data_IF_384706355743
#
_entry.id   IF_384706355743
#
_cell.length_a   1.000
_cell.length_b   1.000
_cell.length_c   1.000
_cell.angle_alpha   90.00
_cell.angle_beta   90.00
_cell.angle_gamma   90.00
#
_symmetry.space_group_name_H-M   'P 1'
#
loop_
_entity.id
_entity.type
_entity.pdbx_description
1 polymer ?
#
# COMPACT_ATOMS: atom_id res chain seq x y z
N UNK A 1 80.08 54.94 18.84
CA UNK A 1 79.25 56.11 19.80
C UNK A 1 77.98 55.89 20.36
N UNK A 2 77.86 54.69 21.61
CA UNK A 2 76.80 54.66 22.27
C UNK A 2 75.28 53.77 21.37
N UNK A 3 74.81 52.82 22.16
CA UNK A 3 74.90 51.87 23.17
C UNK A 3 74.00 51.69 22.95
N UNK A 4 73.51 49.93 23.54
CA UNK A 4 72.06 49.22 24.05
C UNK A 4 70.91 49.00 23.47
N UNK A 5 70.42 48.27 23.46
CA UNK A 5 70.33 46.80 24.18
C UNK A 5 68.66 45.71 23.57
N UNK A 6 69.41 44.31 23.84
CA UNK A 6 68.61 43.18 24.01
C UNK A 6 67.51 42.88 23.34
N UNK A 7 67.38 41.78 22.76
CA UNK A 7 66.50 40.65 22.88
C UNK A 7 64.61 40.76 22.86
N UNK A 8 64.02 40.25 22.08
CA UNK A 8 63.61 39.01 21.70
C UNK A 8 62.63 38.51 20.64
N UNK A 9 62.71 37.12 20.48
CA UNK A 9 61.69 36.40 19.48
C UNK A 9 61.73 36.27 18.42
N UNK A 10 62.19 35.23 17.63
CA UNK A 10 61.71 34.21 16.94
C UNK A 10 61.31 34.34 15.50
N UNK A 11 62.14 34.54 14.49
CA UNK A 11 62.50 33.52 13.49
C UNK A 11 61.26 32.32 13.75
N UNK A 12 60.76 31.29 12.45
CA UNK A 12 60.87 31.45 10.99
C UNK A 12 59.84 31.02 10.12
N UNK A 13 60.42 31.47 9.13
CA UNK A 13 60.10 30.31 7.95
C UNK A 13 58.63 29.12 7.72
N UNK A 14 57.76 29.67 6.94
CA UNK A 14 57.79 29.01 5.57
C UNK A 14 57.98 27.79 5.09
N UNK A 15 56.92 27.61 4.71
CA UNK A 15 56.45 26.32 3.74
C UNK A 15 56.94 24.99 4.14
N UNK A 16 56.07 23.64 3.00
CA UNK A 16 54.99 23.73 2.08
C UNK A 16 54.76 22.43 2.23
N UNK A 17 53.39 22.14 1.96
CA UNK A 17 53.29 20.93 1.08
C UNK A 17 52.74 19.31 2.00
N UNK A 18 51.64 18.54 1.32
CA UNK A 18 50.95 17.59 2.17
C UNK A 18 49.90 17.75 3.27
N UNK A 19 48.97 17.93 2.58
CA UNK A 19 47.24 17.62 3.16
C UNK A 19 46.78 16.60 1.90
N UNK A 20 47.46 15.84 1.68
CA UNK A 20 46.26 14.70 0.88
C UNK A 20 44.89 14.90 1.15
N UNK A 21 44.04 15.26 0.37
CA UNK A 21 42.56 15.44 -0.20
C UNK A 21 41.97 13.30 0.88
N UNK A 22 41.18 13.53 2.05
CA UNK A 22 40.98 12.69 1.83
C UNK A 22 39.66 12.96 1.50
N UNK A 23 39.00 13.11 0.54
CA UNK A 23 37.70 13.05 -0.07
C UNK A 23 37.18 11.87 0.82
N UNK A 24 36.25 11.95 2.40
CA UNK A 24 35.90 10.84 2.10
C UNK A 24 34.49 10.94 1.38
N UNK A 25 34.93 9.86 0.52
CA UNK A 25 33.46 9.39 -0.34
C UNK A 25 32.43 8.80 0.66
N UNK A 26 31.62 9.67 1.35
CA UNK A 26 30.30 9.00 1.39
C UNK A 26 29.70 8.28 0.16
N UNK A 27 30.01 6.98 0.20
CA UNK A 27 29.79 6.38 -0.65
C UNK A 27 27.86 6.30 -0.26
N UNK A 28 26.79 6.83 -0.69
CA UNK A 28 26.05 5.82 -1.00
C UNK A 28 25.96 4.87 -1.58
N UNK A 29 25.29 4.04 -0.47
CA UNK A 29 25.14 2.40 -0.88
C UNK A 29 23.99 2.55 -1.57
N UNK A 30 23.86 2.46 -2.76
CA UNK A 30 23.05 2.78 -3.94
C UNK A 30 23.30 1.15 -3.88
N UNK A 31 22.15 0.67 -3.55
CA UNK A 31 21.86 -0.80 -3.64
C UNK A 31 21.60 -0.91 -5.26
N UNK A 32 22.72 -1.74 -5.65
CA UNK A 32 22.31 -1.59 -7.09
C UNK A 32 21.35 -2.80 -7.28
N UNK A 33 20.34 -2.36 -7.82
CA UNK A 33 18.83 -2.96 -8.57
C UNK A 33 19.76 -3.93 -9.15
N UNK A 34 19.59 -5.43 -9.01
CA UNK A 34 19.92 -6.65 -9.93
C UNK A 34 19.41 -6.18 -10.78
N UNK A 35 20.05 -6.06 -11.93
CA UNK A 35 19.66 -6.17 -13.58
C UNK A 35 18.51 -7.29 -13.99
N UNK A 36 18.42 -8.66 -12.85
CA UNK A 36 17.75 -9.22 -13.20
C UNK A 36 15.84 -8.74 -12.56
N UNK A 37 15.86 -7.95 -11.71
CA UNK A 37 14.89 -7.54 -11.28
C UNK A 37 13.69 -6.65 -12.21
N UNK A 38 14.38 -6.15 -13.40
CA UNK A 38 13.75 -5.54 -14.67
C UNK A 38 13.24 -6.48 -15.40
N UNK A 39 13.50 -7.77 -15.45
CA UNK A 39 13.06 -8.99 -15.84
C UNK A 39 11.69 -8.86 -16.17
N UNK A 40 11.09 -8.78 -14.69
CA UNK A 40 9.37 -8.56 -14.04
C UNK A 40 9.36 -7.17 -15.34
N UNK A 41 8.03 -7.74 -15.92
CA UNK A 41 7.03 -6.83 -16.80
C UNK A 41 5.37 -6.79 -16.76
N UNK A 42 5.23 -7.91 -15.86
CA UNK A 42 3.92 -7.85 -15.15
C UNK A 42 3.68 -7.93 -13.88
N UNK A 43 3.30 -7.04 -13.13
CA UNK A 43 2.99 -7.34 -11.38
C UNK A 43 1.90 -7.18 -11.01
N UNK A 44 1.10 -7.60 -10.32
CA UNK A 44 0.02 -8.24 -9.41
C UNK A 44 -0.27 -8.05 -8.30
N UNK A 45 -1.08 -7.15 -7.85
CA UNK A 45 -1.21 -6.86 -5.83
C UNK A 45 -2.53 -7.76 -6.02
N UNK A 46 -2.85 -8.55 -5.18
CA UNK A 46 -4.06 -8.92 -4.21
C UNK A 46 -3.90 -8.07 -3.05
N UNK A 47 -4.81 -7.06 -2.50
CA UNK A 47 -4.68 -6.70 -1.02
C UNK A 47 -5.85 -7.07 -0.86
N UNK A 48 -5.55 -8.07 0.44
CA UNK A 48 -6.28 -8.41 1.68
C UNK A 48 -6.54 -7.34 2.98
N UNK A 49 -7.57 -7.93 3.50
CA UNK A 49 -8.03 -6.96 4.66
C UNK A 49 -8.08 -7.05 6.04
N UNK A 50 -7.15 -6.49 6.74
CA UNK A 50 -7.03 -6.13 8.51
C UNK A 50 -6.69 -7.35 8.83
N UNK A 51 -5.87 -8.07 8.55
CA UNK A 51 -5.30 -9.31 9.39
C UNK A 51 -4.01 -9.05 9.92
N UNK A 52 -3.83 -9.83 10.83
CA UNK A 52 -2.58 -9.50 11.74
C UNK A 52 -1.51 -10.71 11.32
N UNK A 53 -0.33 -10.97 11.18
CA UNK A 53 0.57 -12.06 11.34
C UNK A 53 0.29 -13.13 11.64
N UNK A 54 0.06 -12.88 13.12
CA UNK A 54 -0.09 -14.53 13.73
C UNK A 54 -1.25 -15.23 13.45
N UNK A 55 -1.97 -14.25 13.18
CA UNK A 55 -3.48 -14.46 12.85
C UNK A 55 -3.49 -15.24 11.56
N UNK A 56 -3.55 -15.19 10.61
CA UNK A 56 -3.08 -15.29 9.03
C UNK A 56 -2.22 -16.29 9.39
N UNK A 57 -0.36 -16.21 9.32
CA UNK A 57 0.31 -16.93 9.08
C UNK A 57 0.72 -18.04 10.54
N UNK A 58 -0.46 -17.75 11.42
CA UNK A 58 -0.16 -19.18 12.67
C UNK A 58 -0.81 -20.35 12.23
N UNK A 59 -0.55 -21.55 13.73
CA UNK A 59 -1.12 -22.91 13.48
C UNK A 59 -2.38 -23.03 13.56
N UNK A 60 -3.17 -22.03 13.76
CA UNK A 60 -4.91 -22.01 13.68
C UNK A 60 -5.35 -21.26 12.41
N UNK A 61 -4.62 -20.74 11.62
CA UNK A 61 -5.17 -19.94 10.75
C UNK A 61 -6.29 -20.42 9.53
N UNK A 62 -7.34 -19.89 9.01
CA UNK A 62 -8.70 -19.85 8.10
C UNK A 62 -8.23 -19.80 6.91
N UNK A 63 -6.84 -19.57 6.36
CA UNK A 63 -6.33 -19.15 5.07
C UNK A 63 -5.29 -20.30 4.81
N UNK A 64 -5.12 -21.28 4.92
CA UNK A 64 -3.94 -22.52 4.70
C UNK A 64 -3.62 -22.30 3.44
N UNK A 65 -4.17 -21.85 2.66
CA UNK A 65 -4.14 -21.86 1.12
C UNK A 65 -3.32 -20.64 1.09
N UNK A 66 -3.19 -19.70 1.87
CA UNK A 66 -2.23 -18.38 1.53
C UNK A 66 -1.15 -18.76 2.51
N UNK A 67 -1.40 -19.31 3.97
CA UNK A 67 -0.58 -19.56 5.07
C UNK A 67 0.43 -20.80 4.74
N UNK A 68 0.20 -21.76 3.81
CA UNK A 68 0.90 -23.23 3.59
C UNK A 68 1.48 -22.93 2.12
N UNK A 69 0.08 -23.01 1.30
CA UNK A 69 0.52 -23.47 0.07
C UNK A 69 1.43 -22.57 -0.79
N UNK A 70 0.36 -20.83 -1.11
CA UNK A 70 1.87 -19.86 -1.57
C UNK A 70 2.82 -19.96 -1.05
N UNK A 71 2.68 -19.64 0.13
CA UNK A 71 3.99 -19.24 1.10
C UNK A 71 5.24 -20.32 0.80
N UNK A 72 4.65 -21.55 0.76
CA UNK A 72 5.65 -22.71 0.22
C UNK A 72 5.80 -22.67 -1.27
N UNK A 73 4.99 -22.04 -1.91
CA UNK A 73 5.76 -22.12 -3.64
C UNK A 73 6.09 -20.44 -4.01
N UNK A 74 6.34 -19.91 -2.99
CA UNK A 74 7.37 -18.29 -3.72
C UNK A 74 7.91 -17.84 -2.29
N UNK A 75 7.74 -16.46 -1.67
CA UNK A 75 8.58 -15.69 -0.54
C UNK A 75 7.15 -16.09 0.45
N UNK A 76 7.49 -15.90 1.65
CA UNK A 76 6.76 -15.52 3.09
C UNK A 76 7.64 -13.99 3.22
N UNK A 77 7.01 -13.13 3.28
CA UNK A 77 7.67 -11.93 3.95
C UNK A 77 7.36 -11.73 5.20
N UNK A 78 7.77 -12.13 6.35
CA UNK A 78 7.22 -11.99 7.89
C UNK A 78 7.22 -10.67 8.49
N UNK A 79 7.93 -10.00 8.25
CA UNK A 79 8.40 -8.52 8.97
C UNK A 79 7.47 -7.50 7.41
N UNK A 80 6.24 -7.70 6.98
CA UNK A 80 5.19 -6.75 6.54
C UNK A 80 4.62 -6.36 7.13
N UNK A 81 4.23 -4.61 6.96
CA UNK A 81 3.59 -4.15 7.65
C UNK A 81 2.58 -3.15 7.34
N UNK A 82 1.72 -2.57 7.34
CA UNK A 82 0.52 -1.58 7.55
C UNK A 82 1.17 -0.43 7.41
N UNK A 83 1.01 1.00 6.74
CA UNK A 83 1.33 1.95 7.25
C UNK A 83 0.72 3.31 7.98
N UNK A 84 -0.99 2.75 8.03
CA UNK A 84 -2.04 3.67 8.39
C UNK A 84 -2.85 2.46 9.32
N UNK A 85 -3.61 2.95 10.18
CA UNK A 85 -4.82 2.21 10.83
C UNK A 85 -6.11 2.10 10.36
N UNK A 86 -6.56 2.36 8.98
CA UNK A 86 -8.11 2.69 8.14
C UNK A 86 -7.29 1.89 7.28
N UNK A 87 -8.37 0.96 6.50
CA UNK A 87 -7.78 0.80 5.18
C UNK A 87 -7.28 1.86 3.84
N UNK A 88 -8.21 3.07 3.82
CA UNK A 88 -7.97 3.88 2.72
C UNK A 88 -6.53 4.46 2.47
N UNK A 89 -6.24 4.50 4.31
CA UNK A 89 -4.49 5.58 4.05
C UNK A 89 -3.84 4.24 3.31
N UNK A 90 -3.63 3.25 3.45
CA UNK A 90 -2.75 2.46 3.21
C UNK A 90 -2.76 1.96 1.94
N UNK A 91 -4.12 1.89 1.10
CA UNK A 91 -4.07 1.67 -0.38
C UNK A 91 -3.52 3.27 -0.98
N UNK A 92 -3.83 4.23 -0.16
CA UNK A 92 -3.37 5.73 -1.04
C UNK A 92 -1.53 5.65 -1.14
N UNK A 93 -1.46 5.43 0.14
CA UNK A 93 0.29 4.54 0.38
C UNK A 93 0.73 3.77 -0.59
N UNK A 94 0.11 2.79 -0.76
CA UNK A 94 0.74 1.95 -2.23
C UNK A 94 0.48 2.60 -3.43
N UNK A 95 -0.07 3.34 -3.59
CA UNK A 95 -0.82 4.02 -4.85
C UNK A 95 0.22 5.23 -5.68
N UNK A 96 0.87 5.83 -4.51
CA UNK A 96 1.07 7.21 -4.58
C UNK A 96 2.31 7.90 -3.83
N UNK A 97 2.48 7.07 -2.83
CA UNK A 97 3.82 7.21 -1.45
C UNK A 97 2.90 8.31 -0.68
N UNK A 98 1.49 8.86 -0.74
CA UNK A 98 1.39 9.69 0.13
C UNK A 98 0.61 9.35 1.46
N UNK A 99 1.04 9.91 2.30
CA UNK A 99 0.56 9.54 4.35
C UNK A 99 -0.32 10.04 4.35
N UNK A 100 -1.15 9.68 5.55
CA UNK A 100 -2.33 10.10 5.52
C UNK A 100 -2.95 11.33 6.13
N UNK A 101 -3.88 12.09 5.50
CA UNK A 101 -4.49 12.62 5.86
C UNK A 101 -5.79 12.76 6.97
N UNK A 102 -6.39 13.57 7.96
CA UNK A 102 -7.39 13.54 8.59
C UNK A 102 -8.69 12.72 8.24
N UNK A 103 -9.15 12.80 6.57
CA UNK A 103 -9.58 12.52 6.12
C UNK A 103 -9.98 10.63 5.87
N UNK A 104 -8.45 10.64 5.34
CA UNK A 104 -8.17 9.72 4.54
C UNK A 104 -7.74 8.23 5.33
N UNK A 105 -7.12 8.94 6.83
CA UNK A 105 -7.44 8.22 8.26
C UNK A 105 -8.64 7.30 9.12
N UNK A 106 -9.84 8.40 8.77
CA UNK A 106 -10.97 8.15 8.67
C UNK A 106 -11.71 7.20 7.27
N UNK A 107 -11.59 6.51 6.80
CA UNK A 107 -11.98 6.53 5.05
C UNK A 107 -12.45 7.23 3.72
N UNK A 108 -12.17 8.66 4.66
CA UNK A 108 -13.03 9.41 3.42
C UNK A 108 -14.72 9.14 3.42
N UNK A 109 -15.33 9.00 4.60
CA UNK A 109 -16.80 8.99 4.88
C UNK A 109 -17.30 10.09 4.32
N UNK A 110 -17.10 11.35 3.81
CA UNK A 110 -17.51 12.10 2.82
C UNK A 110 -16.54 12.47 1.86
N UNK A 111 -16.63 11.82 0.41
CA UNK A 111 -15.74 11.95 -0.22
C UNK A 111 -15.26 13.15 -0.68
N UNK A 112 -14.39 13.89 -0.62
CA UNK A 112 -14.40 15.47 -0.34
C UNK A 112 -13.02 15.48 -1.53
N UNK A 113 -13.11 16.42 -2.07
CA UNK A 113 -12.08 17.26 -2.68
C UNK A 113 -10.78 17.70 -1.36
N UNK A 114 -9.86 17.35 -1.90
CA UNK A 114 -8.32 17.86 -1.40
C UNK A 114 -8.23 19.19 -1.35
N UNK A 115 -7.90 20.19 -0.82
CA UNK A 115 -7.69 21.49 -0.44
C UNK A 115 -6.63 21.57 -0.53
N UNK A 116 -5.55 21.48 -1.22
CA UNK A 116 -4.14 21.58 -1.25
C UNK A 116 -3.75 22.85 -0.94
N UNK A 117 -2.67 23.19 0.35
CA UNK A 117 -2.17 24.63 0.68
C UNK A 117 -0.57 24.62 0.75
N UNK A 118 0.14 22.78 -0.22
CA UNK A 118 1.67 23.04 -0.04
C UNK A 118 2.24 21.71 -0.20
N UNK A 119 3.31 21.43 -0.36
CA UNK A 119 3.66 19.97 -0.72
C UNK A 119 5.06 20.35 -0.09
N UNK A 120 5.63 18.96 0.42
CA UNK A 120 6.87 18.96 0.87
C UNK A 120 8.14 18.37 0.26
N UNK A 121 9.32 18.83 0.62
CA UNK A 121 10.38 18.25 -0.61
C UNK A 121 10.46 16.71 -1.02
N UNK A 122 10.12 16.19 -0.17
CA UNK A 122 9.61 14.63 -0.68
C UNK A 122 8.50 14.30 -0.93
N UNK A 123 7.55 15.09 -1.89
CA UNK A 123 6.29 15.33 -2.44
C UNK A 123 4.93 14.80 -1.39
N UNK A 124 5.23 15.07 -0.35
CA UNK A 124 3.86 15.03 0.65
C UNK A 124 3.09 16.18 0.43
N UNK A 125 1.77 16.36 -0.12
CA UNK A 125 0.87 17.00 -0.45
C UNK A 125 0.26 17.38 1.31
N UNK A 126 0.15 18.81 0.96
CA UNK A 126 -0.07 19.69 2.67
C UNK A 126 -1.47 20.24 2.45
N UNK A 127 -2.49 20.06 3.38
CA UNK A 127 -3.71 20.41 3.43
C UNK A 127 -4.81 19.18 4.00
N UNK A 128 -6.06 18.90 3.68
CA UNK A 128 -7.15 18.61 4.00
C UNK A 128 -8.25 17.81 2.99
N UNK A 129 -8.78 16.36 2.93
CA UNK A 129 -9.33 15.99 1.91
C UNK A 129 -9.01 14.75 1.65
N UNK A 130 -9.20 14.16 0.41
CA UNK A 130 -9.19 13.05 0.42
C UNK A 130 -8.84 13.02 -1.40
N UNK A 131 -9.46 13.43 -2.16
CA UNK A 131 -9.82 13.31 -3.40
C UNK A 131 -8.44 14.48 -4.12
N UNK A 132 -6.97 13.83 -4.47
CA UNK A 132 -6.14 14.90 -4.54
C UNK A 132 -6.41 15.35 -5.85
N UNK A 133 -5.94 16.31 -5.56
CA UNK A 133 -6.01 16.94 -6.93
C UNK A 133 -4.95 16.62 -8.35
N UNK A 134 -5.20 16.55 -9.57
CA UNK A 134 -3.99 16.02 -10.34
C UNK A 134 -2.27 16.38 -10.70
N UNK A 135 -2.00 17.25 -9.77
CA UNK A 135 -0.95 17.56 -9.11
C UNK A 135 -0.02 16.82 -8.68
N UNK A 136 -1.02 15.94 -7.70
CA UNK A 136 -0.33 14.59 -6.97
C UNK A 136 -0.20 13.53 -7.49
N UNK A 137 0.77 12.51 -8.20
CA UNK A 137 1.40 11.98 -8.75
C UNK A 137 1.23 10.44 -8.11
N UNK A 138 0.60 9.18 -9.28
CA UNK A 138 0.48 8.26 -8.73
C UNK A 138 0.81 7.56 -9.49
N UNK A 139 1.89 5.65 -9.49
CA UNK A 139 1.79 5.00 -10.05
C UNK A 139 1.42 5.10 -11.31
N UNK A 140 -0.14 4.72 -11.62
CA UNK A 140 -0.28 4.68 -13.27
C UNK A 140 -0.44 6.30 -13.90
N UNK A 141 0.22 7.07 -13.35
CA UNK A 141 0.66 8.33 -13.82
C UNK A 141 1.81 7.93 -14.42
N UNK A 142 2.75 7.27 -13.49
CA UNK A 142 4.39 6.98 -14.17
C UNK A 142 4.21 6.03 -15.08
N UNK A 143 3.77 4.99 -15.00
CA UNK A 143 3.79 4.05 -15.66
C UNK A 143 3.24 4.44 -17.14
N UNK A 144 1.82 5.40 -17.17
CA UNK A 144 1.82 5.67 -18.18
C UNK A 144 2.65 6.70 -19.11
N UNK A 145 3.18 7.23 -18.34
CA UNK A 145 3.95 8.57 -18.75
C UNK A 145 5.16 7.33 -19.27
N UNK A 146 5.61 6.44 -18.79
CA UNK A 146 6.63 5.67 -19.57
C UNK A 146 6.35 4.27 -20.34
N UNK A 147 5.10 4.53 -20.72
CA UNK A 147 4.27 3.34 -22.15
C UNK A 147 3.68 2.18 -21.46
N UNK A 148 3.95 1.97 -19.59
CA UNK A 148 3.28 0.70 -19.57
C UNK A 148 2.20 0.88 -19.29
N UNK A 149 1.26 -0.02 -19.18
CA UNK A 149 -0.10 -0.38 -18.84
C UNK A 149 -0.53 -0.65 -17.45
N UNK A 150 -1.61 -0.09 -16.66
CA UNK A 150 -2.16 -0.29 -15.99
C UNK A 150 -4.01 -0.75 -15.42
N UNK A 151 -4.37 -1.44 -14.78
CA UNK A 151 -5.78 -1.80 -14.60
C UNK A 151 -5.57 -1.83 -13.05
N UNK A 152 -6.97 -1.59 -12.79
CA UNK A 152 -8.14 -1.96 -11.47
C UNK A 152 -9.08 -2.60 -11.69
N UNK A 153 -9.01 -4.08 -10.75
CA UNK A 153 -9.85 -5.09 -10.68
C UNK A 153 -10.93 -4.89 -9.39
N UNK A 154 -11.93 -4.32 -9.37
CA UNK A 154 -12.52 -4.32 -8.03
C UNK A 154 -13.80 -4.97 -7.97
N UNK A 155 -14.05 -5.83 -7.31
CA UNK A 155 -15.25 -7.22 -6.99
C UNK A 155 -16.37 -6.13 -6.41
N UNK A 156 -17.10 -7.24 -7.24
CA UNK A 156 -18.84 -5.87 -7.17
C UNK A 156 -18.90 -4.66 -7.49
N UNK A 157 -17.83 -3.80 -8.10
CA UNK A 157 -18.52 -3.03 -8.46
C UNK A 157 -19.11 -2.78 -9.44
N UNK A 158 -20.20 -1.91 -9.42
CA UNK A 158 -21.16 -1.77 -10.62
C UNK A 158 -22.50 -3.09 -10.35
N UNK A 159 -22.51 -3.39 -9.05
CA UNK A 159 -23.74 -4.29 -8.83
C UNK A 159 -24.95 -3.56 -8.57
N UNK A 160 -24.91 -2.40 -7.78
CA UNK A 160 -25.68 -1.58 -7.65
C UNK A 160 -25.49 -0.21 -8.19
N UNK A 161 -26.37 0.20 -9.49
CA UNK A 161 -25.75 1.85 -10.06
C UNK A 161 -26.29 3.30 -9.96
N UNK A 162 -26.97 2.45 -8.27
CA UNK A 162 -27.44 3.75 -7.55
C UNK A 162 -26.45 4.07 -6.67
N UNK A 163 -25.31 3.13 -6.26
CA UNK A 163 -24.45 3.34 -5.52
C UNK A 163 -22.89 4.10 -5.96
N UNK A 164 -22.83 3.30 -6.92
CA UNK A 164 -21.30 3.82 -8.10
C UNK A 164 -22.04 2.99 -9.49
N UNK A 165 -20.65 3.58 -10.45
CA UNK A 165 -20.63 3.44 -11.40
C UNK A 165 -19.78 2.28 -11.94
N UNK A 166 -20.45 1.35 -12.79
CA UNK A 166 -19.76 0.03 -13.15
C UNK A 166 -18.12 -0.04 -13.59
N UNK A 167 -17.86 1.43 -13.85
CA UNK A 167 -16.18 0.94 -14.22
C UNK A 167 -15.72 2.64 -13.68
N UNK A 168 -15.03 2.96 -13.24
CA UNK A 168 -14.46 3.65 -12.55
C UNK A 168 -15.61 4.20 -11.35
N UNK A 169 -15.74 2.98 -9.98
CA UNK A 169 -16.92 3.73 -9.90
C UNK A 169 -16.40 4.27 -8.31
N UNK A 170 -17.45 5.48 -8.37
CA UNK A 170 -17.18 6.54 -6.86
C UNK A 170 -18.05 7.33 -6.76
N UNK A 171 -18.29 7.79 -5.65
CA UNK A 171 -19.26 8.43 -4.75
C UNK A 171 -19.33 10.08 -5.88
N UNK A 172 -20.10 10.72 -6.16
CA UNK A 172 -19.88 12.20 -6.07
C UNK A 172 -19.36 12.76 -4.97
N UNK A 173 -18.48 13.83 -6.33
CA UNK A 173 -17.67 14.91 -4.84
C UNK A 173 -18.28 15.10 -4.50
N UNK A 174 -17.77 15.68 -3.10
CA UNK A 174 -18.14 16.41 -2.01
C UNK A 174 -19.94 15.39 -1.26
N UNK A 175 -20.04 14.25 -1.17
CA UNK A 175 -21.35 13.31 -0.82
C UNK A 175 -20.80 12.46 0.00
N UNK A 176 -21.46 12.28 1.00
CA UNK A 176 -21.76 10.44 1.35
C UNK A 176 -20.74 9.50 0.70
N UNK A 177 -19.93 8.75 1.06
CA UNK A 177 -19.85 8.03 0.49
C UNK A 177 -20.80 6.29 1.34
N UNK A 178 -21.65 6.04 0.26
CA UNK A 178 -22.50 4.80 0.53
C UNK A 178 -21.87 3.70 0.05
N UNK A 179 -20.99 3.57 0.28
CA UNK A 179 -19.45 2.19 -0.08
C UNK A 179 -19.56 1.84 0.61
N UNK A 180 -19.41 2.27 2.27
CA UNK A 180 -18.46 2.22 3.28
C UNK A 180 -19.42 1.28 3.63
N UNK A 181 -20.99 0.71 3.46
CA UNK A 181 -21.62 -0.40 4.19
C UNK A 181 -21.53 -1.06 2.66
N UNK A 182 -21.65 -3.01 3.19
CA UNK A 182 -22.14 -3.10 2.23
C UNK A 182 -23.77 -3.57 2.47
N UNK A 183 -23.96 -3.81 0.94
CA UNK A 183 -25.70 -3.80 0.31
C UNK A 183 -25.92 -5.76 0.43
N UNK A 184 -26.72 -5.70 1.84
CA UNK A 184 -27.31 -7.28 1.73
C UNK A 184 -27.93 -7.46 -0.18
N UNK A 185 -27.99 -8.86 -0.92
CA UNK A 185 -28.68 -9.11 -1.95
C UNK A 185 -30.24 -8.24 -1.60
N UNK A 186 -31.11 -8.22 -2.60
CA UNK A 186 -32.48 -7.72 -2.72
C UNK A 186 -33.01 -7.85 -4.19
N UNK A 187 -34.55 -7.61 -4.07
CA UNK A 187 -34.94 -7.48 -5.16
C UNK A 187 -34.41 -6.15 -6.28
N UNK A 188 -33.45 -5.48 -5.74
CA UNK A 188 -33.24 -3.91 -6.82
C UNK A 188 -32.03 -4.94 -7.08
N UNK A 189 -30.80 -5.52 -6.78
CA UNK A 189 -29.72 -5.74 -6.63
C UNK A 189 -29.11 -7.37 -5.95
N UNK A 190 -29.86 -8.25 -7.06
CA UNK A 190 -29.76 -9.41 -6.75
C UNK A 190 -28.45 -10.17 -6.39
N UNK A 191 -27.32 -9.92 -6.48
CA UNK A 191 -26.45 -10.16 -6.07
C UNK A 191 -25.63 -9.94 -4.96
N UNK A 192 -26.51 -8.53 -4.10
CA UNK A 192 -25.97 -7.76 -3.19
C UNK A 192 -24.57 -6.88 -4.06
N UNK A 193 -24.30 -6.01 -2.89
CA UNK A 193 -23.01 -5.14 -3.59
C UNK A 193 -22.31 -4.80 -2.36
N UNK A 194 -20.96 -5.78 -2.44
CA UNK A 194 -20.20 -5.57 -1.46
C UNK A 194 -18.01 -4.21 -1.67
N UNK A 195 -18.81 -4.16 -2.90
CA UNK A 195 -17.32 -3.11 -3.12
C UNK A 195 -17.64 -1.91 -2.39
N UNK A 196 -16.13 -1.31 -1.97
CA UNK A 196 -15.82 -0.41 -1.04
C UNK A 196 -14.99 0.37 -2.04
N UNK A 197 -15.44 1.72 -2.31
CA UNK A 197 -14.05 2.79 -3.03
C UNK A 197 -13.28 2.72 -2.12
N UNK A 198 -13.34 2.62 -0.31
CA UNK A 198 -11.87 2.81 0.47
C UNK A 198 -11.12 1.91 0.39
N UNK A 199 -11.08 1.09 -0.43
CA UNK A 199 -10.08 -0.23 -0.81
C UNK A 199 -9.67 0.20 -2.53
N UNK A 200 -10.58 1.04 -3.15
CA UNK A 200 -9.83 1.40 -4.27
C UNK A 200 -9.42 2.91 -4.38
N UNK A 201 -7.82 2.44 -4.26
CA UNK A 201 -6.85 3.99 -4.33
C UNK A 201 -7.25 5.02 -5.28
N UNK A 202 -7.68 4.41 -6.93
CA UNK A 202 -7.83 4.97 -8.11
C UNK A 202 -9.05 6.63 -8.28
N UNK A 203 -9.55 5.98 -6.68
CA UNK A 203 -10.79 6.74 -6.63
C UNK A 203 -10.29 8.03 -6.37
N UNK A 204 -9.33 7.78 -5.77
CA UNK A 204 -9.31 9.09 -4.87
C UNK A 204 -7.83 10.56 -5.67
N UNK A 205 -7.52 10.23 -6.53
CA UNK A 205 -6.84 11.13 -7.60
C UNK A 205 -7.64 11.92 -8.84
N UNK A 206 -7.67 13.24 -8.76
CA UNK A 206 -8.43 13.50 -10.21
C UNK A 206 -7.43 13.22 -11.28
N UNK A 207 -5.73 12.89 -11.46
CA UNK A 207 -5.05 12.39 -12.36
C UNK A 207 -5.86 11.59 -13.31
N UNK A 208 -6.27 10.59 -12.29
CA UNK A 208 -7.64 9.38 -12.72
C UNK A 208 -8.71 9.99 -13.05
N UNK A 209 -9.62 9.46 -12.07
CA UNK A 209 -10.95 10.20 -12.20
C UNK A 209 -11.70 11.22 -12.98
N UNK A 210 -10.81 12.07 -13.34
CA UNK A 210 -11.55 13.43 -14.20
C UNK A 210 -10.97 12.49 -15.88
N UNK A 211 -9.46 11.73 -15.87
CA UNK A 211 -8.99 11.55 -17.41
C UNK A 211 -10.14 10.47 -18.04
N UNK A 212 -10.23 10.38 -18.96
CA UNK A 212 -10.90 9.24 -20.39
C UNK A 212 -10.46 8.23 -19.84
N UNK A 213 -9.45 7.81 -19.54
CA UNK A 213 -9.32 6.22 -18.93
C UNK A 213 -9.28 5.22 -17.85
N UNK A 214 -10.41 6.40 -16.83
CA UNK A 214 -10.61 6.01 -15.81
C UNK A 214 -11.82 4.69 -16.06
N UNK A 215 -12.55 4.96 -16.82
CA UNK A 215 -13.50 3.84 -16.71
C UNK A 215 -13.18 2.25 -18.02
N UNK A 216 -12.09 3.11 -18.49
CA UNK A 216 -11.45 1.62 -19.31
C UNK A 216 -10.18 0.76 -18.24
N UNK A 217 -9.43 1.78 -17.19
CA UNK A 217 -8.59 0.96 -16.50
C UNK A 217 -9.18 0.76 -15.16
N UNK A 218 -10.14 0.73 -14.38
CA UNK A 218 -10.67 0.69 -13.43
C UNK A 218 -12.18 -0.17 -13.73
N UNK A 219 -12.12 -1.46 -13.39
CA UNK A 219 -13.19 -2.31 -14.06
C UNK A 219 -13.81 -3.16 -12.61
N UNK A 220 -14.99 -4.09 -12.99
CA UNK A 220 -15.27 -4.90 -12.19
C UNK A 220 -14.40 -6.25 -12.22
N UNK A 221 -13.93 -6.97 -11.50
CA UNK A 221 -13.15 -7.90 -11.02
C UNK A 221 -13.36 -9.25 -12.47
N UNK A 222 -14.46 -9.37 -12.86
CA UNK A 222 -14.85 -10.18 -13.54
C UNK A 222 -14.60 -10.15 -14.75
N UNK A 223 -13.62 -9.04 -15.20
CA UNK A 223 -12.82 -8.25 -16.86
C UNK A 223 -11.42 -9.25 -16.62
N UNK A 224 -11.27 -9.08 -15.33
CA UNK A 224 -9.54 -10.16 -15.37
C UNK A 224 -9.69 -11.19 -16.14
N UNK A 225 -10.38 -12.13 -15.83
CA UNK A 225 -10.34 -13.44 -16.91
C UNK A 225 -9.88 -13.34 -18.17
N UNK A 226 -10.89 -12.11 -18.87
CA UNK A 226 -10.87 -12.04 -20.59
C UNK A 226 -8.99 -11.31 -20.85
N UNK A 227 -8.77 -10.12 -19.44
CA UNK A 227 -7.52 -9.50 -19.77
C UNK A 227 -6.49 -10.31 -19.92
N UNK A 228 -6.40 -11.15 -18.91
CA UNK A 228 -5.13 -12.08 -18.94
C UNK A 228 -5.03 -13.88 -19.78
N UNK A 229 -6.49 -13.60 -20.80
CA UNK A 229 -6.15 -14.43 -21.50
C UNK A 229 -4.60 -14.09 -23.21
N UNK A 230 -3.97 -13.22 -23.22
CA UNK A 230 -2.92 -13.02 -23.67
C UNK A 230 -1.89 -12.30 -23.00
N UNK A 231 -0.52 -11.81 -23.16
CA UNK A 231 0.47 -11.18 -22.55
C UNK A 231 0.37 -9.57 -23.09
N UNK A 232 -0.33 -8.94 -24.80
CA UNK A 232 -0.98 -8.25 -25.10
C UNK A 232 -2.23 -7.23 -24.72
N UNK A 233 -2.66 -8.74 -23.88
CA UNK A 233 -4.42 -7.94 -23.16
C UNK A 233 -3.99 -7.87 -21.22
N UNK A 234 -2.94 -8.52 -21.00
CA UNK A 234 -2.88 -8.27 -19.53
C UNK A 234 -2.00 -6.59 -19.14
N UNK A 235 -2.25 -5.74 -18.49
CA UNK A 235 -1.50 -5.16 -17.75
C UNK A 235 -0.33 -5.18 -17.52
N UNK A 236 0.69 -4.31 -17.73
CA UNK A 236 1.92 -3.98 -16.95
C UNK A 236 1.38 -4.08 -14.97
N UNK A 237 0.82 -3.36 -14.93
CA UNK A 237 0.45 -3.58 -13.56
C UNK A 237 -1.14 -3.91 -13.01
N UNK A 238 -1.39 -4.60 -12.27
CA UNK A 238 -2.46 -4.87 -12.05
C UNK A 238 -2.82 -5.36 -10.22
N UNK A 239 -3.53 -4.10 -9.92
CA UNK A 239 -4.31 -4.05 -8.77
C UNK A 239 -5.55 -4.59 -8.91
N UNK A 240 -5.59 -5.91 -7.74
CA UNK A 240 -7.12 -6.76 -7.59
C UNK A 240 -7.22 -6.61 -5.89
N UNK A 241 -8.38 -6.25 -6.16
CA UNK A 241 -8.64 -6.11 -5.16
C UNK A 241 -10.71 -6.34 -4.46
N UNK A 242 -10.38 -7.63 -3.69
CA UNK A 242 -11.61 -8.77 -3.09
C UNK A 242 -12.66 -7.29 -2.46
N UNK A 243 -14.26 -8.17 -2.59
CA UNK A 243 -14.97 -7.09 -2.02
C UNK A 243 -14.87 -7.57 -0.65
N UNK A 244 -16.03 -6.84 0.03
CA UNK A 244 -15.64 -6.82 1.46
C UNK A 244 -16.35 -8.28 2.55
N UNK A 245 -16.88 -9.38 1.67
CA UNK A 245 -16.74 -10.37 2.12
C UNK A 245 -15.24 -11.55 1.67
N UNK A 246 -15.21 -11.16 0.74
CA UNK A 246 -13.82 -12.06 0.39
C UNK A 246 -12.03 -11.58 0.67
N UNK A 247 -11.96 -10.29 1.29
CA UNK A 247 -11.36 -9.45 1.29
C UNK A 247 -10.62 -9.87 2.79
N UNK A 248 -10.95 -10.85 3.70
CA UNK A 248 -10.67 -11.41 4.81
C UNK A 248 -10.84 -10.56 6.21
N UNK A 249 -11.94 -9.91 6.15
CA UNK A 249 -12.05 -8.94 7.22
C UNK A 249 -13.87 -8.61 7.71
N UNK A 250 -14.26 -8.84 6.65
CA UNK A 250 -15.81 -8.73 7.13
C UNK A 250 -16.66 -10.21 7.63
N UNK A 251 -16.76 -10.74 8.63
CA UNK A 251 -17.81 -11.93 9.11
C UNK A 251 -18.91 -11.84 10.31
N UNK A 252 -19.51 -12.52 9.55
CA UNK A 252 -20.29 -13.17 8.43
C UNK A 252 -20.56 -12.00 7.31
N UNK A 253 -20.42 -12.08 6.17
CA UNK A 253 -21.11 -11.74 4.79
C UNK A 253 -22.45 -11.21 5.12
N UNK A 254 -22.79 -9.71 4.30
CA UNK A 254 -24.51 -9.33 4.20
C UNK A 254 -25.19 -10.46 3.71
N UNK A 255 -24.28 -11.35 2.67
CA UNK A 255 -25.04 -12.09 1.68
C UNK A 255 -24.98 -13.41 2.44
N UNK A 256 -24.93 -13.47 3.66
CA UNK A 256 -25.24 -15.40 4.73
C UNK A 256 -23.40 -15.79 3.98
N UNK A 257 -22.71 -15.61 3.57
CA UNK A 257 -21.42 -16.25 3.53
C UNK A 257 -20.30 -16.13 4.57
N UNK A 258 -19.21 -16.59 4.85
CA UNK A 258 -18.65 -17.27 6.34
C UNK A 258 -18.28 -15.69 6.68
N UNK A 259 -17.49 -15.10 5.51
CA UNK A 259 -16.08 -13.78 5.44
C UNK A 259 -15.48 -14.24 6.45
N UNK A 260 -14.24 -13.16 6.57
CA UNK A 260 -13.14 -12.90 7.22
C UNK A 260 -11.79 -14.10 6.81
N UNK A 261 -10.86 -14.53 6.99
CA UNK A 261 -9.30 -15.48 6.29
C UNK A 261 -10.70 -16.87 5.68
N UNK A 262 -11.88 -17.29 5.97
CA UNK A 262 -12.49 -18.25 5.47
C UNK A 262 -12.80 -17.83 3.87
N UNK A 263 -13.08 -16.80 3.73
CA UNK A 263 -13.98 -16.19 2.08
C UNK A 263 -12.61 -15.54 1.67
N UNK A 264 -11.52 -15.20 2.27
CA UNK A 264 -10.16 -14.67 1.49
C UNK A 264 -9.71 -15.98 1.04
N UNK A 265 -9.28 -17.36 1.95
CA UNK A 265 -8.97 -18.38 1.44
C UNK A 265 -9.38 -18.99 0.10
N UNK A 266 -10.85 -18.85 0.05
CA UNK A 266 -11.30 -19.04 -0.90
C UNK A 266 -11.25 -18.25 -2.42
N UNK A 267 -11.31 -16.96 -1.90
CA UNK A 267 -10.95 -16.14 -2.86
C UNK A 267 -9.91 -16.10 -3.61
N UNK A 268 -8.71 -16.76 -2.70
CA UNK A 268 -6.97 -16.86 -3.42
C UNK A 268 -7.26 -18.31 -4.55
N UNK A 269 -7.58 -19.37 -3.20
CA UNK A 269 -7.82 -20.78 -4.14
C UNK A 269 -8.13 -20.51 -5.64
N UNK A 270 -9.33 -19.56 -5.94
CA UNK A 270 -9.90 -19.21 -7.42
C UNK A 270 -9.21 -18.47 -7.90
N UNK A 271 -8.58 -17.48 -7.69
CA UNK A 271 -7.63 -16.49 -8.37
C UNK A 271 -6.63 -16.82 -8.56
N UNK A 272 -5.64 -16.94 -7.44
CA UNK A 272 -4.24 -17.06 -7.83
C UNK A 272 -3.78 -17.97 -8.49
N UNK A 273 -4.62 -19.49 -9.09
CA UNK A 273 -4.11 -20.39 -9.95
C UNK A 273 -4.67 -19.84 -11.63
N UNK A 274 -5.61 -18.75 -11.37
CA UNK A 274 -6.41 -18.02 -12.51
C UNK A 274 -4.94 -17.33 -13.49
N UNK A 275 -4.46 -16.38 -12.47
CA UNK A 275 -3.23 -15.50 -12.34
C UNK A 275 -2.46 -16.12 -12.89
N UNK A 276 -1.61 -17.08 -12.10
CA UNK A 276 -0.58 -17.19 -12.63
C UNK A 276 -0.51 -18.90 -13.24
N UNK A 277 -0.97 -18.99 -13.70
CA UNK A 277 -1.37 -20.11 -15.60
C UNK A 277 -1.85 -18.66 -16.55
N UNK A 278 -1.42 -17.52 -16.25
CA UNK A 278 -2.19 -16.93 -17.16
C UNK A 278 -0.30 -16.41 -18.32
N UNK A 279 -0.13 -16.47 -19.49
CA UNK A 279 0.73 -16.07 -20.75
C UNK A 279 1.63 -14.67 -19.89
N UNK A 280 1.06 -14.11 -19.22
CA UNK A 280 2.02 -12.56 -18.90
C UNK A 280 2.80 -13.09 -17.57
N UNK A 281 2.18 -13.52 -16.38
CA UNK A 281 2.54 -13.88 -15.54
C UNK A 281 4.05 -14.76 -15.47
N UNK A 282 3.60 -16.19 -16.65
CA UNK A 282 4.93 -17.54 -17.01
C UNK A 282 5.80 -16.39 -18.02
N UNK A 283 5.41 -15.70 -18.22
CA UNK A 283 6.38 -14.66 -19.13
C UNK A 283 7.69 -14.40 -17.98
N UNK A 284 7.28 -12.78 -17.12
CA UNK A 284 7.84 -12.21 -16.23
C UNK A 284 7.19 -11.89 -15.13
N UNK A 285 6.13 -12.49 -14.67
CA UNK A 285 5.16 -12.17 -13.40
C UNK A 285 5.66 -11.70 -12.21
N UNK A 286 4.97 -10.74 -11.41
CA UNK A 286 5.01 -11.33 -9.66
C UNK A 286 3.80 -10.63 -9.39
N UNK A 287 3.41 -12.02 -8.44
CA UNK A 287 2.32 -11.49 -7.38
C UNK A 287 2.75 -11.52 -6.11
N UNK A 288 2.08 -10.20 -5.88
CA UNK A 288 2.12 -9.88 -4.23
C UNK A 288 0.78 -9.64 -3.41
N UNK A 289 1.01 -10.84 -2.38
CA UNK A 289 -0.43 -10.37 -1.47
C UNK A 289 -0.12 -10.16 -0.14
N UNK A 290 -0.93 -9.24 0.18
CA UNK A 290 -0.34 -8.02 1.31
C UNK A 290 -2.25 -8.33 1.95
N UNK A 291 -1.61 -7.57 2.86
CA UNK A 291 -2.87 -6.88 3.85
C UNK A 291 -2.76 -5.00 4.04
N UNK A 292 -4.08 -4.29 3.99
CA UNK A 292 -3.66 -3.14 3.78
C UNK A 292 -3.36 -2.87 5.36
N UNK A 293 -3.76 -3.34 6.52
CA UNK A 293 -3.23 -3.39 7.99
C UNK A 293 -3.45 -4.50 8.97
N UNK A 294 -3.24 -4.89 10.22
CA UNK A 294 -3.03 -5.78 11.24
C UNK A 294 -4.89 -5.54 12.27
N UNK A 295 -5.29 -6.27 12.49
CA UNK A 295 -6.31 -6.14 13.45
C UNK A 295 -6.35 -5.99 14.47
N UNK A 296 -5.22 -5.79 14.85
CA UNK A 296 -4.72 -5.94 16.58
C UNK A 296 -5.37 -4.72 17.09
N UNK A 297 -6.26 -4.76 17.97
CA UNK A 297 -6.41 -3.76 18.75
C UNK A 297 -6.67 -4.15 20.03
N UNK A 298 -5.75 -3.40 20.78
CA UNK A 298 -6.08 -3.91 22.55
C UNK A 298 -7.58 -3.48 22.56
N UNK A 299 -8.76 -4.25 22.97
CA UNK A 299 -10.06 -3.72 23.34
C UNK A 299 -10.17 -3.35 24.89
N UNK A 300 -10.44 -3.16 25.18
CA UNK A 300 -11.24 -2.35 27.12
C UNK A 300 -12.61 -2.28 26.69
N UNK A 301 -13.73 -2.98 27.48
CA UNK A 301 -14.97 -3.30 27.48
C UNK A 301 -15.28 -2.23 28.98
N UNK A 302 -16.31 -1.16 28.67
CA UNK A 302 -17.18 -0.41 29.80
C UNK A 302 -18.39 -1.07 29.88
N UNK A 303 -18.93 0.10 30.86
CA UNK A 303 -20.33 -0.34 30.84
C UNK A 303 -21.27 0.34 29.67
N UNK A 304 -20.18 1.26 29.20
CA UNK A 304 -20.77 3.11 28.35
C UNK A 304 -20.33 2.26 26.71
N UNK A 305 -19.26 1.71 26.62
CA UNK A 305 -18.58 1.42 25.41
C UNK A 305 -17.43 0.28 25.22
N UNK A 306 -16.97 0.34 24.49
CA UNK A 306 -15.75 0.10 23.71
C UNK A 306 -14.58 1.25 23.62
N UNK A 307 -13.66 0.87 23.87
CA UNK A 307 -12.20 1.08 23.71
C UNK A 307 -11.13 0.26 22.99
N UNK A 308 -11.16 0.84 21.52
CA UNK A 308 -10.03 0.08 20.85
C UNK A 308 -8.65 0.72 20.90
N UNK A 309 -7.55 0.18 20.87
CA UNK A 309 -6.30 1.25 20.83
C UNK A 309 -5.36 0.43 20.44
N UNK A 310 -4.89 0.53 19.14
CA UNK A 310 -4.31 0.23 17.79
C UNK A 310 -2.81 0.69 18.44
N UNK A 311 -1.46 -0.14 18.56
CA UNK A 311 -0.25 0.15 18.86
C UNK A 311 0.28 1.21 17.97
N UNK A 312 0.43 0.78 16.79
CA UNK A 312 1.01 1.03 15.35
C UNK A 312 2.67 1.02 15.56
N UNK A 313 2.43 0.03 15.31
CA UNK A 313 3.70 -0.76 15.48
C UNK A 313 4.37 -0.13 14.11
N UNK A 314 5.43 0.71 13.60
CA UNK A 314 5.69 0.83 12.35
C UNK A 314 7.39 -0.21 11.89
N UNK A 315 7.32 -0.15 10.81
CA UNK A 315 8.63 -0.25 10.11
C UNK A 315 9.59 0.91 9.15
N UNK A 316 10.43 0.26 9.00
CA UNK A 316 10.94 1.12 7.50
C UNK A 316 11.93 2.04 7.74
N UNK A 317 11.71 2.76 9.10
CA UNK A 317 11.76 4.56 8.96
C UNK A 317 10.84 5.38 8.94
N UNK A 318 9.98 4.82 8.81
CA UNK A 318 8.43 5.40 8.24
C UNK A 318 8.17 6.41 9.27
N UNK A 319 8.09 8.07 8.39
CA UNK A 319 7.93 9.03 9.14
C UNK A 319 6.17 9.58 8.85
N UNK A 320 6.40 10.14 10.31
CA UNK A 320 4.75 11.15 10.23
C UNK A 320 4.53 11.60 9.38
N UNK A 321 3.38 11.81 8.31
CA UNK A 321 2.75 12.74 7.55
C UNK A 321 2.84 14.25 7.72
N UNK A 322 2.13 14.72 7.07
CA UNK A 322 2.14 16.52 7.67
C UNK A 322 0.91 17.01 8.00
N UNK A 323 0.14 15.94 7.76
CA UNK A 323 -1.65 16.16 7.61
C UNK A 323 -2.19 15.73 8.90
N UNK A 324 -1.44 14.96 10.06
CA UNK A 324 -2.21 14.11 11.31
C UNK A 324 -1.36 15.51 12.01
N UNK A 325 -2.78 15.33 13.63
CA UNK A 325 -2.13 15.61 14.48
C UNK A 325 -0.74 14.78 14.93
N UNK A 326 -0.65 15.57 16.46
CA UNK A 326 0.28 15.00 17.07
C UNK A 326 -0.40 13.53 18.19
N UNK A 327 0.23 11.72 17.87
CA UNK A 327 -0.21 10.92 18.38
C UNK A 327 -0.41 11.57 20.33
N UNK A 328 -1.39 10.02 20.80
CA UNK A 328 -2.21 9.83 20.36
C UNK A 328 -3.29 10.63 19.94
N UNK A 329 -4.26 9.92 19.17
CA UNK A 329 -5.32 10.29 18.26
C UNK A 329 -6.53 9.69 19.00
N UNK A 330 -7.82 10.16 19.14
CA UNK A 330 -9.12 9.62 19.59
C UNK A 330 -9.94 9.87 18.67
N UNK A 331 -11.29 8.82 18.04
CA UNK A 331 -12.54 9.41 18.03
C UNK A 331 -13.22 8.30 18.01
N UNK A 332 -14.55 9.33 18.39
CA UNK A 332 -15.23 8.17 18.72
C UNK A 332 -16.73 8.02 18.00
N UNK A 333 -17.74 6.81 17.53
CA UNK A 333 -18.79 6.63 16.79
C UNK A 333 -19.85 6.05 17.62
N UNK A 334 -21.19 6.04 17.67
CA UNK A 334 -22.01 5.47 17.92
C UNK A 334 -22.17 4.66 17.37
N UNK A 335 -22.12 3.16 17.77
CA UNK A 335 -22.43 1.27 17.38
C UNK A 335 -23.58 0.84 17.91
N UNK A 336 -24.68 0.56 17.76
CA UNK A 336 -25.61 -0.64 18.47
C UNK A 336 -26.23 0.11 19.85
N UNK A 337 -25.92 1.47 20.16
CA UNK A 337 -26.64 2.03 21.38
C UNK A 337 -25.21 1.97 22.08
N UNK A 338 -24.09 1.82 21.61
CA UNK A 338 -22.78 1.50 22.66
C UNK A 338 -22.16 3.25 21.78
N UNK A 339 -21.31 3.44 22.82
CA UNK A 339 -20.26 4.55 22.29
C UNK A 339 -18.53 3.12 21.99
N UNK A 340 -18.00 3.72 20.91
CA UNK A 340 -16.87 3.14 19.93
C UNK A 340 -15.65 4.10 20.77
N UNK A 341 -14.72 4.26 21.06
CA UNK A 341 -13.48 4.74 21.06
C UNK A 341 -12.87 4.03 20.79
N UNK A 342 -12.45 4.88 18.97
CA UNK A 342 -10.60 4.09 18.61
C UNK A 342 -9.89 5.15 18.66
N UNK A 343 -8.85 4.74 19.64
CA UNK A 343 -7.32 5.52 19.97
C UNK A 343 -5.87 5.11 19.06
N UNK A 344 -5.25 5.57 18.80
CA UNK A 344 -4.25 5.00 17.77
C UNK A 344 -2.95 5.79 18.47
N UNK A 345 -2.24 5.53 18.93
CA UNK A 345 -1.06 5.68 19.34
C UNK A 345 0.01 6.17 19.14
N UNK A 346 0.38 5.53 17.83
CA UNK A 346 1.28 6.14 16.85
C UNK A 346 0.82 6.36 15.31
N UNK A 347 1.91 6.53 14.48
CA UNK A 347 1.53 5.83 12.95
C UNK A 347 1.90 4.54 12.75
N UNK A 348 1.28 3.95 11.25
CA UNK A 348 1.84 2.58 11.06
C UNK A 348 0.86 1.91 11.47
N UNK A 349 0.49 0.44 10.69
CA UNK A 349 -0.31 -0.55 10.32
C UNK A 349 -0.27 -1.58 10.93
N UNK A 350 0.71 -1.95 11.91
CA UNK A 350 1.32 -2.91 12.70
C UNK A 350 1.83 -4.30 11.61
N UNK A 351 1.90 -5.39 11.81
CA UNK A 351 2.62 -6.71 10.88
C UNK A 351 1.71 -7.38 10.83
N UNK A 352 1.38 -7.51 9.16
CA UNK A 352 0.56 -7.74 8.33
C UNK A 352 1.14 -9.46 7.92
N UNK A 353 2.35 -9.32 7.39
CA UNK A 353 3.02 -10.54 6.00
C UNK A 353 2.20 -10.02 4.99
N UNK A 354 3.39 -10.47 4.00
CA UNK A 354 2.79 -10.92 2.69
C UNK A 354 3.49 -12.58 2.29
N UNK A 355 2.87 -12.66 0.86
CA UNK A 355 3.87 -14.02 0.13
C UNK A 355 3.44 -13.23 -1.31
N UNK A 356 4.75 -13.61 -1.90
CA UNK A 356 5.12 -13.34 -3.19
C UNK A 356 5.22 -14.34 -3.69
N UNK A 357 4.52 -14.18 -4.71
CA UNK A 357 4.91 -15.57 -6.24
C UNK A 357 5.71 -15.02 -7.00
N UNK A 358 6.48 -15.93 -7.71
CA UNK A 358 7.42 -15.35 -8.99
C UNK A 358 8.33 -16.30 -9.60
N UNK A 359 8.81 -17.10 -10.67
CA UNK A 359 9.94 -17.70 -11.02
C UNK A 359 11.06 -17.10 -10.86
N UNK A 360 11.58 -16.00 -10.07
CA UNK A 360 12.40 -14.95 -10.12
C UNK A 360 12.67 -15.35 -8.63
N UNK A 361 11.95 -16.26 -7.71
CA UNK A 361 11.67 -16.40 -6.26
C UNK A 361 11.95 -17.74 -6.31
N UNK A 362 12.68 -18.16 -5.70
CA UNK A 362 13.00 -19.52 -4.87
C UNK A 362 12.04 -20.05 -3.88
N UNK A 363 11.19 -21.06 -4.35
CA UNK A 363 9.95 -21.27 -3.35
C UNK A 363 10.55 -22.46 -2.23
N UNK A 364 9.88 -21.24 -1.19
CA UNK A 364 10.14 -21.62 0.06
C UNK A 364 11.31 -20.67 0.74
N UNK A 365 10.85 -19.30 -0.12
CA UNK A 365 11.96 -18.16 0.70
C UNK A 365 10.96 -17.61 1.82
N UNK A 366 11.96 -16.89 2.53
CA UNK A 366 11.48 -16.58 4.24
C UNK A 366 12.38 -15.42 3.86
N UNK A 367 11.53 -14.16 4.11
CA UNK A 367 12.21 -13.06 4.30
C UNK A 367 11.87 -12.94 5.61
N UNK A 368 12.88 -12.02 6.61
CA UNK A 368 12.86 -11.36 7.90
C UNK A 368 13.08 -9.59 7.25
N UNK A 369 13.30 -9.23 6.62
CA UNK A 369 13.51 -8.16 5.90
C UNK A 369 12.13 -7.17 6.44
N UNK A 370 12.06 -5.86 6.91
CA UNK A 370 11.17 -5.35 7.31
C UNK A 370 10.93 -4.18 5.79
N UNK A 371 9.73 -4.47 5.68
CA UNK A 371 8.78 -4.26 4.55
C UNK A 371 7.45 -3.12 4.56
N UNK A 372 7.17 -2.05 4.24
CA UNK A 372 5.64 -1.97 4.29
C UNK A 372 5.20 -1.45 2.98
N UNK A 373 3.71 -0.30 2.70
CA UNK A 373 3.79 -0.48 1.53
C UNK A 373 4.31 1.33 1.15
N UNK A 374 4.75 1.59 1.25
CA UNK A 374 6.07 2.26 0.89
C UNK A 374 7.58 1.78 0.30
N UNK A 375 7.59 0.59 0.65
CA UNK A 375 8.55 -0.56 0.32
C UNK A 375 8.17 -1.12 -1.01
N UNK A 376 6.80 -1.41 -0.94
CA UNK A 376 6.36 -2.28 -2.01
C UNK A 376 5.81 -0.97 -3.67
N UNK A 377 5.72 0.10 -2.84
CA UNK A 377 5.67 1.09 -4.55
C UNK A 377 7.06 1.17 -4.74
N UNK A 378 7.83 1.65 -3.83
CA UNK A 378 9.46 1.75 -4.43
C UNK A 378 9.57 0.89 -4.70
N UNK A 379 9.43 -0.61 -4.75
CA UNK A 379 9.77 -1.88 -5.65
C UNK A 379 9.57 -1.67 -7.11
N UNK A 380 7.91 -1.54 -7.30
CA UNK A 380 7.32 -1.55 -8.08
C UNK A 380 7.79 -0.42 -9.13
N UNK A 381 8.22 0.70 -8.62
CA UNK A 381 8.84 1.98 -9.19
C UNK A 381 10.33 1.83 -9.89
N UNK A 382 11.02 1.00 -9.20
CA UNK A 382 12.20 0.19 -9.39
C UNK A 382 12.12 -0.54 -10.20
N UNK A 383 11.10 -1.69 -10.69
CA UNK A 383 11.33 -2.80 -11.57
C UNK A 383 10.93 -2.07 -12.55
N UNK A 384 10.04 -1.10 -12.57
CA UNK A 384 9.33 -0.20 -13.93
C UNK A 384 10.65 0.91 -14.41
N UNK A 385 11.71 1.09 -13.96
CA UNK A 385 12.54 2.30 -13.71
C UNK A 385 11.96 3.77 -13.54
N UNK A 386 11.07 3.59 -12.65
CA UNK A 386 10.37 5.21 -12.37
C UNK A 386 10.86 5.93 -11.35
N UNK A 387 10.68 6.98 -11.02
CA UNK A 387 10.84 7.65 -9.83
C UNK A 387 10.25 7.32 -8.76
N UNK A 388 10.97 7.72 -7.79
CA UNK A 388 10.00 7.47 -6.44
C UNK A 388 8.86 8.34 -5.99
N UNK A 389 7.88 8.02 -5.89
CA UNK A 389 6.81 9.11 -5.08
C UNK A 389 6.44 8.95 -3.89
N UNK A 390 6.53 10.66 -3.49
CA UNK A 390 6.12 10.60 -1.97
C UNK A 390 7.13 9.94 -1.09
N UNK A 391 6.80 8.96 -0.01
CA UNK A 391 7.38 8.53 1.09
C UNK A 391 8.15 7.37 0.58
N UNK A 392 7.80 6.44 -1.03
CA UNK A 392 8.77 5.03 -1.68
C UNK A 392 10.16 6.20 -1.87
N UNK A 393 10.14 7.14 -1.65
CA UNK A 393 11.47 8.24 -1.67
C UNK A 393 12.43 8.41 -0.55
N UNK A 394 11.59 7.88 0.61
CA UNK A 394 12.50 7.91 2.00
C UNK A 394 14.13 7.66 2.35
N UNK A 395 14.71 8.48 2.95
CA UNK A 395 15.95 8.00 3.16
C UNK A 395 15.40 6.75 3.97
N UNK A 396 16.38 6.26 3.52
CA UNK A 396 16.47 4.26 4.37
C UNK A 396 15.59 3.68 4.38
N UNK A 397 14.59 3.73 3.46
CA UNK A 397 13.66 2.99 2.84
C UNK A 397 14.23 2.00 1.76
N UNK A 398 14.13 0.43 2.31
CA UNK A 398 14.52 -0.33 1.52
C UNK A 398 13.25 -0.79 0.58
N UNK A 399 13.49 -1.27 -0.77
CA UNK A 399 12.36 -2.26 -1.55
C UNK A 399 13.15 -3.68 -1.67
N UNK A 400 11.96 -4.15 -2.37
CA UNK A 400 12.29 -5.89 -2.48
C UNK A 400 13.48 -6.09 -3.08
N UNK A 401 14.55 -7.12 -2.38
CA UNK A 401 15.91 -7.12 -2.87
C UNK A 401 16.08 -8.36 -3.16
N UNK A 402 17.90 -8.96 -2.70
CA UNK A 402 17.66 -10.55 -2.82
C UNK A 402 17.74 -11.04 -1.83
N UNK A 403 16.67 -11.02 -0.79
CA UNK A 403 15.97 -11.68 -0.04
C UNK A 403 14.66 -12.32 -0.28
N UNK A 404 13.79 -11.53 -1.24
CA UNK A 404 13.01 -11.98 -2.42
C UNK A 404 12.83 -12.77 -3.45
N UNK A 405 13.72 -11.83 -4.08
CA UNK A 405 13.89 -12.54 -6.02
C UNK A 405 15.54 -12.95 -5.60
N UNK A 406 15.33 -14.30 -4.84
CA UNK A 406 15.93 -15.27 -4.98
C UNK A 406 16.98 -16.46 -6.01
N UNK A 407 16.28 -16.21 -7.15
CA UNK A 407 16.30 -17.02 -8.45
C UNK A 407 16.90 -16.07 -9.23
N UNK A 408 17.11 -15.22 -9.27
CA UNK A 408 17.51 -13.87 -10.42
C UNK A 408 18.65 -14.28 -11.07
#
# INVERSE_FOLDING_TARGET
>A
MFQRTWMRALFAALSAVIIGLIVAACGSSSSSISAGQQQIRHVFVITLENENYATTFGANTKAPYLAQTLASQGALVQQYYGTGHVSLDNYIAMLSGQSPTSQTDNDCITYQDFSLTGMTPDGQAIGTGCVYPASVKTLPDQLTAAGYTWKGYEEDMGNDPTREAATCGHPTLNTTDLTQTAEAPSAAVPLGDQYATRHDPFMYFHSIIDSPGCGQNVVNLTKLTTDLQSVATTANFNLITPNLCDDGHDSPCVNGQPGGLTSANTFLQKWVPIITSSPAFQQDGLLIINFDESSYATVTQSASGEDLTFAGTSCCSQQPGPNLAAFPQSSSLLYGGITITLTKQSFGGDQTGAVMISKFIKPGTVSTVQYNHYSMLKSIEDIFQLGHLGYAGQAGLVGFGNDIFTNL
#
